data_IF_995120474932
#
_entry.id   IF_995120474932
#
_cell.length_a   1.000
_cell.length_b   1.000
_cell.length_c   1.000
_cell.angle_alpha   90.00
_cell.angle_beta   90.00
_cell.angle_gamma   90.00
#
_symmetry.space_group_name_H-M   'P 1'
#
loop_
_entity.id
_entity.type
_entity.pdbx_description
1 polymer ?
#
# COMPACT_ATOMS: atom_id res chain seq x y z
N UNK A 1 -4.18 -20.66 -1.51
CA UNK A 1 -4.03 -21.93 -2.28
C UNK A 1 -2.83 -22.36 -2.63
N UNK A 2 -2.08 -23.51 -2.82
CA UNK A 2 -0.83 -24.60 -3.54
C UNK A 2 -0.88 -23.41 -5.10
N UNK A 3 0.03 -22.98 -5.97
CA UNK A 3 0.35 -22.32 -6.59
C UNK A 3 -0.04 -21.03 -6.92
N UNK A 4 -0.47 -20.08 -6.14
CA UNK A 4 -1.00 -18.79 -6.16
C UNK A 4 0.40 -17.63 -5.58
N UNK A 5 1.34 -18.55 -4.89
CA UNK A 5 2.34 -18.02 -4.67
C UNK A 5 3.35 -17.96 -5.07
N UNK A 6 4.49 -16.69 -5.42
CA UNK A 6 5.50 -17.48 -6.15
C UNK A 6 6.89 -16.28 -5.46
N UNK A 7 7.96 -17.12 -5.88
CA UNK A 7 9.22 -16.15 -4.76
C UNK A 7 8.88 -16.17 -3.06
N UNK A 8 7.77 -17.16 -3.15
CA UNK A 8 7.97 -16.97 -1.41
C UNK A 8 9.17 -17.92 -0.63
N UNK A 9 9.91 -18.75 -1.32
CA UNK A 9 10.97 -19.38 -0.47
C UNK A 9 12.36 -18.17 -0.07
N UNK A 10 12.92 -17.73 0.78
CA UNK A 10 13.81 -17.14 1.14
C UNK A 10 14.98 -17.45 0.27
N UNK A 11 15.69 -16.61 -0.55
CA UNK A 11 17.02 -17.05 -0.80
C UNK A 11 18.37 -15.91 -0.66
N UNK A 12 19.41 -16.28 -0.81
CA UNK A 12 20.32 -14.78 -0.36
C UNK A 12 20.46 -14.24 -1.44
N UNK A 13 20.54 -13.16 -1.34
CA UNK A 13 20.77 -11.79 -2.27
C UNK A 13 19.31 -12.01 -2.92
N UNK A 14 18.29 -12.02 -2.38
CA UNK A 14 17.28 -12.05 -3.38
C UNK A 14 17.52 -13.19 -4.65
N UNK A 15 18.22 -14.11 -4.30
CA UNK A 15 18.43 -14.95 -6.00
C UNK A 15 19.18 -13.89 -7.09
N UNK A 16 19.49 -12.46 -6.58
CA UNK A 16 20.48 -11.74 -7.65
C UNK A 16 19.25 -11.11 -8.26
N UNK A 17 17.94 -10.70 -7.52
CA UNK A 17 16.70 -9.85 -8.04
C UNK A 17 16.90 -9.13 -6.83
N UNK A 18 15.99 -8.07 -7.73
CA UNK A 18 15.75 -6.39 -7.18
C UNK A 18 14.47 -6.73 -6.74
N UNK A 19 13.90 -6.63 -4.89
CA UNK A 19 12.61 -6.85 -4.70
C UNK A 19 11.51 -5.71 -4.67
N UNK A 20 12.07 -4.83 -5.32
CA UNK A 20 11.13 -3.56 -5.08
C UNK A 20 9.78 -4.72 -6.32
N UNK A 21 8.24 -4.33 -5.32
CA UNK A 21 7.08 -4.72 -5.97
C UNK A 21 6.71 -3.51 -7.23
N UNK A 22 7.69 -3.31 -7.74
CA UNK A 22 7.38 -1.66 -8.75
C UNK A 22 6.88 -3.01 -10.43
N UNK A 23 6.47 -2.10 -11.48
CA UNK A 23 6.15 -2.81 -12.80
C UNK A 23 7.32 -3.22 -13.38
N UNK A 24 8.35 -3.21 -13.30
CA UNK A 24 9.61 -3.20 -13.78
C UNK A 24 9.73 -4.77 -13.41
N UNK A 25 10.16 -4.78 -12.48
CA UNK A 25 10.41 -6.08 -11.10
C UNK A 25 8.99 -7.31 -11.43
N UNK A 26 7.96 -6.58 -11.33
CA UNK A 26 7.11 -7.39 -10.86
C UNK A 26 6.31 -7.58 -12.25
N UNK A 27 6.31 -7.37 -13.46
CA UNK A 27 6.35 -7.55 -14.76
C UNK A 27 5.39 -8.76 -14.92
N UNK A 28 5.53 -9.67 -14.50
CA UNK A 28 5.07 -11.01 -15.26
C UNK A 28 3.89 -11.20 -14.11
N UNK A 29 3.34 -10.57 -12.84
CA UNK A 29 2.27 -10.29 -12.01
C UNK A 29 1.25 -9.46 -12.82
N UNK A 30 1.90 -8.09 -13.36
CA UNK A 30 1.18 -7.11 -13.90
C UNK A 30 0.65 -8.37 -15.30
N UNK A 31 1.32 -8.90 -16.40
CA UNK A 31 0.89 -9.00 -17.45
C UNK A 31 0.01 -10.62 -17.17
N UNK A 32 -0.15 -11.29 -16.06
CA UNK A 32 -1.23 -12.21 -15.44
C UNK A 32 -1.95 -11.49 -15.01
N UNK A 33 -2.26 -10.66 -14.42
CA UNK A 33 -3.71 -9.57 -14.31
C UNK A 33 -4.20 -8.99 -15.47
N UNK A 34 -3.72 -9.07 -16.36
CA UNK A 34 -3.82 -7.74 -17.29
C UNK A 34 -4.64 -9.04 -18.15
N UNK A 35 -4.11 -10.39 -18.68
CA UNK A 35 -4.22 -11.43 -19.56
C UNK A 35 -6.22 -11.75 -18.92
N UNK A 36 -6.82 -12.80 -20.10
CA UNK A 36 -8.37 -12.70 -20.35
C UNK A 36 -8.37 -13.87 -19.06
N UNK A 37 -7.43 -14.70 -18.34
CA UNK A 37 -7.65 -16.06 -17.46
C UNK A 37 -7.36 -15.21 -16.23
N UNK A 38 -7.36 -13.68 -15.71
CA UNK A 38 -6.41 -13.08 -14.51
C UNK A 38 -7.52 -13.27 -13.33
N UNK A 39 -6.90 -13.79 -11.96
CA UNK A 39 -7.54 -13.75 -11.15
C UNK A 39 -7.96 -12.67 -10.50
N UNK A 40 -8.84 -12.36 -9.77
CA UNK A 40 -9.74 -11.15 -9.31
C UNK A 40 -8.51 -10.49 -8.47
N UNK A 41 -7.30 -10.95 -7.77
CA UNK A 41 -6.66 -10.39 -6.77
C UNK A 41 -5.49 -10.64 -7.10
N UNK A 42 -4.23 -9.69 -7.28
CA UNK A 42 -2.75 -10.05 -7.36
C UNK A 42 -2.34 -8.94 -6.42
N UNK A 43 -0.84 -9.65 -5.79
CA UNK A 43 -0.21 -8.57 -5.17
C UNK A 43 1.27 -8.96 -4.87
N UNK A 44 2.16 -8.23 -4.77
CA UNK A 44 3.54 -8.47 -4.51
C UNK A 44 3.64 -7.49 -3.29
N UNK A 45 5.06 -7.95 -2.57
CA UNK A 45 5.77 -7.15 -1.79
C UNK A 45 7.26 -7.12 -1.59
N UNK A 46 7.77 -6.55 -1.21
CA UNK A 46 9.28 -6.31 -0.84
C UNK A 46 9.87 -7.27 -0.35
N UNK A 47 10.94 -7.16 0.48
CA UNK A 47 11.87 -8.41 1.42
C UNK A 47 11.01 -8.11 2.99
N UNK A 48 10.66 -6.81 3.43
CA UNK A 48 10.40 -6.63 5.08
C UNK A 48 8.80 -6.11 4.67
N UNK A 49 8.23 -5.92 3.85
CA UNK A 49 6.98 -6.50 3.59
C UNK A 49 6.10 -4.78 3.66
N UNK A 50 6.94 -3.42 3.66
CA UNK A 50 6.42 -2.78 4.09
C UNK A 50 6.15 -1.70 2.44
N UNK A 51 6.58 -2.00 1.51
CA UNK A 51 6.41 -1.90 -0.09
C UNK A 51 5.51 -3.07 -0.35
N UNK A 52 4.24 -2.48 -1.38
CA UNK A 52 3.28 -3.29 -1.90
C UNK A 52 3.37 -2.94 -3.33
N UNK A 53 2.58 -3.65 -4.31
CA UNK A 53 1.67 -3.86 -5.11
C UNK A 53 0.38 -3.96 -5.29
N UNK A 54 -0.44 -3.81 -5.82
CA UNK A 54 -2.05 -4.24 -5.79
C UNK A 54 -2.54 -4.08 -7.23
N UNK A 55 -2.72 -5.32 -7.88
CA UNK A 55 -3.49 -5.42 -9.07
C UNK A 55 -4.70 -5.91 -8.96
N UNK A 56 -5.83 -5.23 -9.66
CA UNK A 56 -7.14 -6.03 -9.08
C UNK A 56 -6.80 -6.69 -11.25
N UNK A 57 -8.57 -7.60 -11.44
CA UNK A 57 -8.30 -8.30 -12.72
C UNK A 57 -8.78 -7.12 -13.76
N UNK A 58 -8.04 -6.38 -14.79
CA UNK A 58 -7.40 -6.11 -15.38
C UNK A 58 -7.32 -4.32 -15.07
N UNK A 59 -6.84 -4.11 -13.79
CA UNK A 59 -7.04 -2.89 -13.21
C UNK A 59 -5.75 -2.79 -12.44
N UNK A 60 -4.76 -1.66 -12.59
CA UNK A 60 -3.58 -1.69 -11.70
C UNK A 60 -3.84 -0.76 -10.78
N UNK A 61 -3.90 -0.84 -9.22
CA UNK A 61 -3.68 0.22 -8.47
C UNK A 61 -2.26 1.06 -8.41
N UNK A 62 -2.31 2.04 -8.48
CA UNK A 62 -1.08 2.75 -8.31
C UNK A 62 -0.60 3.10 -7.03
N UNK A 63 0.68 3.27 -7.10
CA UNK A 63 0.95 3.00 -5.24
C UNK A 63 0.39 4.90 -4.61
N UNK A 64 0.63 5.30 -5.46
CA UNK A 64 0.27 6.60 -5.02
C UNK A 64 -1.25 7.23 -4.64
N UNK A 65 -2.22 6.02 -5.03
CA UNK A 65 -3.89 6.19 -4.79
C UNK A 65 -3.87 4.90 -3.68
N UNK A 66 -3.17 3.76 -3.66
CA UNK A 66 -3.18 2.79 -2.59
C UNK A 66 -3.59 3.19 -1.11
N UNK A 67 -2.69 4.44 -1.00
CA UNK A 67 -3.24 4.57 0.93
C UNK A 67 -4.62 5.56 1.03
N UNK A 68 -5.30 5.85 -0.03
CA UNK A 68 -6.53 6.65 -0.22
C UNK A 68 -7.53 5.11 -0.32
N UNK A 69 -7.25 4.10 -1.15
CA UNK A 69 -7.92 2.48 -1.64
C UNK A 69 -8.61 2.47 -0.11
N UNK A 70 -7.28 2.31 0.73
CA UNK A 70 -6.99 1.63 1.85
C UNK A 70 -7.85 2.12 2.99
N UNK A 71 -7.81 3.74 3.45
CA UNK A 71 -7.97 4.76 4.05
C UNK A 71 -10.02 4.77 4.13
N UNK A 72 -10.24 4.48 2.50
CA UNK A 72 -11.97 4.78 2.08
C UNK A 72 -12.58 3.62 2.86
N UNK A 73 -11.55 2.13 2.49
CA UNK A 73 -12.21 0.91 3.00
C UNK A 73 -11.33 0.48 4.58
N UNK A 74 -10.87 0.93 4.91
CA UNK A 74 -10.12 0.49 6.41
C UNK A 74 -11.21 -0.24 7.38
N UNK A 75 -12.55 -0.20 8.11
CA UNK A 75 -13.25 -0.34 8.45
C UNK A 75 -13.62 -1.40 7.64
N UNK A 76 -13.38 -1.93 7.00
CA UNK A 76 -13.65 -3.55 6.83
C UNK A 76 -12.56 -4.73 7.36
N UNK A 77 -12.09 -4.06 7.58
CA UNK A 77 -10.68 -4.63 8.31
C UNK A 77 -10.76 -4.54 9.92
N UNK A 78 -11.14 -5.39 10.58
CA UNK A 78 -11.26 -6.23 12.12
C UNK A 78 -10.48 -4.74 13.08
N UNK A 79 -9.34 -4.63 13.12
CA UNK A 79 -8.87 -3.67 13.51
C UNK A 79 -8.96 -2.21 13.27
N UNK A 80 -9.25 -1.96 12.22
CA UNK A 80 -9.97 -0.25 12.01
C UNK A 80 -11.31 0.14 11.60
N UNK A 81 -12.50 -1.14 12.73
CA UNK A 81 -13.95 -1.09 12.98
C UNK A 81 -14.35 0.32 13.76
N UNK A 82 -13.71 1.11 14.50
CA UNK A 82 -13.65 2.08 15.00
C UNK A 82 -13.22 3.31 14.35
N UNK A 83 -13.12 2.73 13.30
CA UNK A 83 -12.36 3.99 11.62
C UNK A 83 -11.09 4.68 12.49
N UNK A 84 -10.78 5.47 11.28
CA UNK A 84 -9.31 5.83 11.43
C UNK A 84 -9.38 7.87 12.28
N UNK A 85 -8.44 8.12 12.82
CA UNK A 85 -8.13 9.36 13.53
C UNK A 85 -7.87 10.31 12.87
N UNK A 86 -6.76 10.08 11.78
CA UNK A 86 -6.06 10.82 10.57
C UNK A 86 -5.47 9.90 9.21
N UNK A 87 -5.24 10.06 8.31
CA UNK A 87 -4.29 9.59 7.42
C UNK A 87 -3.41 10.17 6.96
N UNK A 88 -2.34 9.89 7.09
CA UNK A 88 -0.77 11.04 6.59
C UNK A 88 -0.29 10.16 5.13
N UNK A 89 0.05 11.77 4.28
CA UNK A 89 0.89 11.22 2.87
C UNK A 89 1.81 12.03 2.58
N UNK A 90 2.75 11.48 2.16
CA UNK A 90 3.81 12.18 1.07
C UNK A 90 3.71 13.34 0.33
N UNK A 91 4.09 14.48 0.44
CA UNK A 91 4.07 15.36 -0.80
C UNK A 91 3.80 15.02 -2.21
N UNK A 92 4.26 14.14 -2.51
CA UNK A 92 3.94 13.74 -3.62
C UNK A 92 2.74 12.80 -4.04
N UNK A 93 2.77 12.25 -3.07
CA UNK A 93 1.46 10.99 -2.97
C UNK A 93 0.24 11.94 -3.68
N UNK A 94 -0.93 10.69 -4.23
CA UNK A 94 -1.82 11.59 -4.78
C UNK A 94 -3.01 11.91 -3.73
N UNK A 95 -3.34 13.09 -4.03
CA UNK A 95 -4.69 14.44 -3.36
C UNK A 95 -5.83 13.32 -3.34
N UNK A 96 -6.14 12.03 -3.72
CA UNK A 96 -6.70 11.56 -3.43
C UNK A 96 -7.33 10.92 -2.06
N UNK A 97 -6.14 11.00 -0.80
CA UNK A 97 -5.98 11.06 0.30
C UNK A 97 -7.13 11.74 0.96
N UNK A 98 -6.65 13.42 0.23
CA UNK A 98 -7.26 14.46 1.24
C UNK A 98 -8.63 14.29 0.98
N UNK A 99 -9.11 14.04 -0.76
CA UNK A 99 -10.61 13.80 -0.51
C UNK A 99 -11.51 12.48 0.32
N UNK A 100 -10.95 11.37 0.51
CA UNK A 100 -10.84 10.32 1.16
C UNK A 100 -11.06 10.78 2.80
N UNK A 101 -10.12 11.99 3.39
CA UNK A 101 -10.19 12.09 4.65
C UNK A 101 -11.37 13.26 5.02
N UNK A 102 -11.45 14.29 3.64
CA UNK A 102 -12.74 15.23 3.53
C UNK A 102 -14.00 14.33 4.29
N UNK A 103 -13.98 13.43 3.33
CA UNK A 103 -15.35 12.83 3.45
C UNK A 103 -15.38 12.08 4.18
N UNK A 104 -14.14 11.28 4.85
CA UNK A 104 -14.57 10.90 6.03
C UNK A 104 -14.87 11.20 7.54
N UNK A 105 -14.60 12.93 7.55
CA UNK A 105 -14.66 14.31 8.79
C UNK A 105 -13.19 14.06 9.67
N UNK A 106 -12.21 13.52 8.77
CA UNK A 106 -11.16 13.26 9.93
C UNK A 106 -9.74 13.75 9.35
N UNK A 107 -8.94 14.00 10.10
CA UNK A 107 -7.81 14.58 9.51
C UNK A 107 -6.74 14.23 8.06
N UNK A 108 -6.38 15.31 7.33
CA UNK A 108 -5.10 14.72 6.90
C UNK A 108 -4.21 15.54 6.95
N UNK A 109 -3.15 15.16 7.01
CA UNK A 109 -1.54 15.51 6.87
C UNK A 109 -0.51 14.94 6.03
N UNK A 110 -0.25 16.16 5.26
CA UNK A 110 0.66 16.17 4.28
C UNK A 110 2.73 16.34 4.82
N UNK A 111 3.30 15.44 3.91
CA UNK A 111 4.56 15.53 5.17
C UNK A 111 5.16 15.48 4.10
N UNK A 112 6.89 16.06 4.05
CA UNK A 112 7.69 15.83 3.05
C UNK A 112 8.56 14.46 3.27
N UNK A 113 8.70 13.67 1.69
CA UNK A 113 9.16 12.65 1.72
C UNK A 113 10.13 11.77 2.70
N UNK A 114 9.87 10.34 3.33
CA UNK A 114 10.81 10.50 4.43
C UNK A 114 9.75 9.44 5.47
N UNK A 115 9.75 8.21 5.55
CA UNK A 115 8.90 7.65 6.70
C UNK A 115 9.24 7.97 8.26
N UNK A 116 10.11 8.34 8.44
CA UNK A 116 10.57 9.19 9.36
C UNK A 116 9.10 10.55 10.24
N UNK A 117 8.80 10.57 9.13
CA UNK A 117 7.99 12.08 9.52
C UNK A 117 5.95 11.08 9.74
N UNK A 118 5.98 10.29 9.22
CA UNK A 118 4.90 9.36 9.72
C UNK A 118 5.43 9.04 10.95
N UNK A 119 5.56 8.20 10.83
CA UNK A 119 6.72 8.11 12.32
C UNK A 119 5.88 8.98 13.65
N UNK A 120 6.33 10.13 13.20
CA UNK A 120 6.14 11.07 14.44
C UNK A 120 5.05 10.88 14.30
N UNK A 121 3.93 11.25 13.29
CA UNK A 121 2.22 11.40 13.79
C UNK A 121 1.67 10.42 13.76
N UNK A 122 2.03 8.72 13.36
CA UNK A 122 1.84 7.83 14.18
C UNK A 122 1.91 7.65 15.87
N UNK A 123 3.05 7.70 16.54
CA UNK A 123 3.51 7.84 17.92
C UNK A 123 2.81 9.38 18.67
N UNK A 124 2.32 10.11 18.09
CA UNK A 124 1.33 11.21 18.51
C UNK A 124 0.11 11.08 18.91
N UNK A 125 -0.29 9.34 17.80
CA UNK A 125 -1.74 9.37 18.00
C UNK A 125 -2.35 9.88 17.28
N UNK A 126 -1.75 10.80 16.09
CA UNK A 126 -2.54 11.98 14.96
C UNK A 126 -3.15 11.21 13.83
N UNK A 127 -2.40 10.36 13.62
CA UNK A 127 -2.27 9.73 12.29
C UNK A 127 -3.44 7.95 12.40
N UNK A 128 -3.76 7.17 11.67
CA UNK A 128 -4.17 5.82 12.04
C UNK A 128 -3.18 5.27 10.70
N UNK A 129 -3.44 5.72 9.61
CA UNK A 129 -2.59 5.38 8.47
C UNK A 129 -1.91 5.94 7.86
N UNK A 130 -0.89 5.34 7.19
CA UNK A 130 -0.17 6.59 6.14
C UNK A 130 0.90 5.96 5.21
N UNK A 131 0.88 6.55 4.00
CA UNK A 131 1.41 5.73 2.69
C UNK A 131 1.95 6.85 2.00
N UNK A 132 3.30 6.36 0.51
CA UNK A 132 3.73 7.25 -0.18
C UNK A 132 3.43 6.85 -1.77
N UNK A 133 3.86 7.95 -2.10
CA UNK A 133 3.93 7.19 -3.63
C UNK A 133 4.42 5.69 -4.26
N UNK A 134 6.12 6.08 -3.47
CA UNK A 134 6.91 5.05 -3.39
C UNK A 134 6.49 3.39 -3.51
N UNK A 135 4.87 3.56 -2.84
CA UNK A 135 4.49 2.29 -2.28
C UNK A 135 4.33 1.48 -1.03
N UNK A 136 5.43 2.69 -0.07
CA UNK A 136 5.44 2.30 1.23
C UNK A 136 4.38 3.04 1.70
N UNK A 137 3.30 1.81 3.00
CA UNK A 137 2.65 2.02 3.62
C UNK A 137 2.70 1.30 4.77
N UNK A 138 1.94 2.40 6.04
CA UNK A 138 1.69 1.82 7.54
C UNK A 138 0.92 2.16 8.25
N UNK A 139 0.34 1.81 9.15
CA UNK A 139 -0.16 2.11 9.93
C UNK A 139 0.23 2.07 11.65
N UNK A 140 -1.03 2.65 12.60
CA UNK A 140 -0.84 2.96 14.23
C UNK A 140 -1.19 1.00 14.86
N UNK A 141 -1.82 0.19 14.19
CA UNK A 141 -2.66 -1.18 14.47
C UNK A 141 -1.40 -2.38 14.62
N UNK A 142 -0.86 -2.61 14.73
CA UNK A 142 0.49 -3.62 15.09
C UNK A 142 0.06 -4.63 16.23
#
# INVERSE_FOLDING_TARGET
>A
PNGTCRNFKPLPDFGGHHPDPNLVHAKHLYDEMMGPDAPDFGAASDGDGDHNLIIGKGIFVTPSDSVAMLAANARLAPGYKAGLKGIARSMPTSGAADRVAEKLGIALYETPTGWKFFGNLLDADMATICGEESAGTGSNHV
#
